data_IF_209227646563
#
_entry.id   IF_209227646563
#
_cell.length_a   1.000
_cell.length_b   1.000
_cell.length_c   1.000
_cell.angle_alpha   90.00
_cell.angle_beta   90.00
_cell.angle_gamma   90.00
#
_symmetry.space_group_name_H-M   'P 1'
#
loop_
_entity.id
_entity.type
_entity.pdbx_description
1 polymer ?
#
# COMPACT_ATOMS: atom_id res chain seq x y z
N UNK A 1 0.80 -3.90 26.42
CA UNK A 1 2.15 -3.05 25.39
C UNK A 1 1.36 -3.04 24.50
N UNK A 2 1.41 -1.39 23.80
CA UNK A 2 0.76 -0.59 23.22
C UNK A 2 1.53 -0.72 21.81
N UNK A 3 0.65 -1.37 20.68
CA UNK A 3 0.63 -1.88 19.40
C UNK A 3 0.91 -0.49 18.76
N UNK A 4 2.19 0.14 18.30
CA UNK A 4 2.07 1.03 17.62
C UNK A 4 1.77 0.46 16.23
N UNK A 5 0.71 1.35 15.77
CA UNK A 5 0.88 1.60 14.23
C UNK A 5 1.69 2.45 13.25
N UNK A 6 2.38 2.11 12.34
CA UNK A 6 3.38 3.26 11.36
C UNK A 6 2.39 3.22 10.28
N UNK A 7 2.29 3.94 9.53
CA UNK A 7 1.69 4.11 8.60
C UNK A 7 2.69 5.41 7.71
N UNK A 8 3.22 4.24 6.18
CA UNK A 8 3.68 4.98 5.42
C UNK A 8 2.88 5.42 4.10
N UNK A 9 2.73 6.83 3.94
CA UNK A 9 2.24 6.77 2.47
C UNK A 9 3.31 7.10 1.58
N UNK A 10 2.77 6.90 0.13
CA UNK A 10 3.67 6.67 -0.58
C UNK A 10 3.01 7.54 -2.15
N UNK A 11 4.00 8.49 -2.47
CA UNK A 11 3.05 9.34 -3.56
C UNK A 11 3.92 9.86 -4.78
N UNK A 12 3.68 10.49 -5.74
CA UNK A 12 4.18 10.75 -7.12
C UNK A 12 5.07 11.55 -6.96
N UNK A 13 4.28 12.54 -5.95
CA UNK A 13 4.55 14.36 -5.90
C UNK A 13 4.78 14.93 -4.75
N UNK A 14 5.54 15.03 -3.92
CA UNK A 14 5.17 16.22 -2.51
C UNK A 14 4.47 16.89 -2.73
N UNK A 15 3.41 17.91 -1.57
CA UNK A 15 2.61 18.92 -1.79
C UNK A 15 3.36 19.97 -2.10
N UNK A 16 4.40 20.80 -1.77
CA UNK A 16 5.43 21.69 -2.22
C UNK A 16 5.59 21.88 -3.73
N UNK A 17 5.75 20.37 -4.93
CA UNK A 17 6.18 20.52 -5.86
C UNK A 17 4.74 20.23 -6.68
N UNK A 18 3.58 20.08 -6.41
CA UNK A 18 1.99 20.14 -6.41
C UNK A 18 2.21 21.95 -6.74
N UNK A 19 2.43 22.36 -5.69
CA UNK A 19 1.80 23.48 -5.04
C UNK A 19 3.15 24.74 -6.46
N UNK A 20 4.10 24.38 -6.59
CA UNK A 20 5.12 25.13 -7.48
C UNK A 20 4.37 24.72 -8.85
N UNK A 21 4.14 23.32 -9.02
CA UNK A 21 3.41 23.33 -10.52
C UNK A 21 2.13 24.40 -10.46
N UNK A 22 1.31 24.37 -9.97
CA UNK A 22 -0.47 25.16 -9.56
C UNK A 22 0.18 26.30 -9.98
N UNK A 23 1.16 27.56 -9.14
CA UNK A 23 1.25 28.53 -8.71
C UNK A 23 2.45 28.91 -10.15
N UNK A 24 2.94 28.08 -10.53
CA UNK A 24 4.06 28.61 -12.00
C UNK A 24 3.07 27.89 -13.59
N UNK A 25 2.94 27.02 -13.40
CA UNK A 25 2.15 26.21 -14.56
C UNK A 25 1.38 26.68 -14.87
N UNK A 26 0.47 26.78 -13.88
CA UNK A 26 -0.81 26.51 -14.45
C UNK A 26 -1.70 25.49 -14.34
N UNK A 27 -1.21 24.37 -13.67
CA UNK A 27 -1.55 23.19 -13.80
C UNK A 27 -2.36 22.66 -12.53
N UNK A 28 -3.39 22.26 -12.09
CA UNK A 28 -4.08 21.68 -11.09
C UNK A 28 -3.58 20.66 -10.72
N UNK A 29 -3.30 20.28 -9.57
CA UNK A 29 -2.66 19.12 -8.88
C UNK A 29 -3.32 17.82 -8.75
N UNK A 30 -4.86 18.01 -9.46
CA UNK A 30 -5.61 17.07 -9.33
C UNK A 30 -5.96 16.46 -10.59
N UNK A 31 -5.13 17.41 -12.02
CA UNK A 31 -4.78 17.37 -13.23
C UNK A 31 -3.58 16.45 -13.36
N UNK A 32 -2.73 16.97 -12.99
CA UNK A 32 -1.12 16.74 -12.63
C UNK A 32 -1.16 15.01 -12.29
N UNK A 33 -1.93 14.71 -11.29
CA UNK A 33 -1.82 13.34 -10.54
C UNK A 33 -3.15 12.63 -11.55
N UNK A 34 -3.72 12.93 -12.18
CA UNK A 34 -4.63 11.91 -12.71
C UNK A 34 -3.85 12.03 -14.51
N UNK A 35 -2.64 12.53 -14.44
CA UNK A 35 -2.16 12.69 -15.90
C UNK A 35 -1.14 11.62 -15.85
N UNK A 36 -0.83 11.80 -14.62
CA UNK A 36 0.79 10.52 -13.88
C UNK A 36 0.52 9.14 -14.04
N UNK A 37 -1.11 9.43 -13.23
CA UNK A 37 -1.78 8.14 -13.45
C UNK A 37 -2.06 7.63 -14.13
N UNK A 38 -2.64 7.81 -15.04
CA UNK A 38 -3.38 7.60 -16.47
C UNK A 38 -2.06 7.33 -17.27
N UNK A 39 -0.72 7.46 -17.59
CA UNK A 39 0.08 7.47 -17.98
C UNK A 39 0.56 6.08 -17.25
N UNK A 40 1.27 5.79 -16.18
CA UNK A 40 1.66 4.42 -15.50
C UNK A 40 0.80 3.57 -15.52
N UNK A 41 -0.41 3.69 -15.31
CA UNK A 41 -1.35 2.77 -16.14
C UNK A 41 -1.18 1.94 -17.31
N UNK A 42 -1.08 2.98 -18.19
CA UNK A 42 -1.07 2.41 -19.81
C UNK A 42 0.10 2.25 -20.10
N UNK A 43 1.35 2.24 -19.75
CA UNK A 43 2.83 1.34 -19.55
C UNK A 43 2.50 0.73 -18.73
N UNK A 44 2.44 0.54 -17.87
CA UNK A 44 1.49 -1.32 -17.15
C UNK A 44 1.31 -2.28 -17.82
N UNK A 45 -0.14 -1.67 -18.72
CA UNK A 45 -0.72 -2.76 -20.39
C UNK A 45 -1.22 -3.41 -18.96
N UNK A 46 -1.63 -3.64 -17.69
CA UNK A 46 -2.63 -4.70 -17.45
C UNK A 46 -4.27 -4.22 -17.28
N UNK A 47 -4.75 -3.42 -17.76
CA UNK A 47 -5.98 -2.97 -17.59
C UNK A 47 -6.54 -2.18 -18.93
N UNK A 48 -7.80 -2.53 -19.22
CA UNK A 48 -8.72 -2.19 -20.22
C UNK A 48 -8.87 -0.54 -20.01
N UNK A 49 -8.76 0.24 -21.23
CA UNK A 49 -8.65 1.39 -21.35
C UNK A 49 -10.04 2.51 -20.46
N UNK A 50 -10.96 1.88 -20.69
CA UNK A 50 -12.28 2.60 -19.70
C UNK A 50 -11.98 1.95 -18.48
N UNK A 51 -11.32 1.05 -18.08
CA UNK A 51 -10.91 1.04 -16.52
C UNK A 51 -9.51 1.65 -15.92
N UNK A 52 -8.72 2.21 -16.85
CA UNK A 52 -7.33 2.76 -16.95
C UNK A 52 -8.03 4.38 -16.54
N UNK A 53 -9.11 4.61 -17.20
CA UNK A 53 -9.67 6.40 -17.29
C UNK A 53 -10.24 6.67 -15.09
N UNK A 54 -11.09 5.77 -15.20
CA UNK A 54 -11.58 5.24 -14.33
C UNK A 54 -10.53 5.50 -12.52
N UNK A 55 -9.60 4.65 -13.24
CA UNK A 55 -8.62 4.40 -11.98
C UNK A 55 -7.66 5.92 -12.08
N UNK A 56 -7.28 6.64 -13.00
CA UNK A 56 -7.18 7.61 -13.40
C UNK A 56 -7.69 8.80 -12.31
N UNK A 57 -9.02 8.74 -12.43
CA UNK A 57 -10.02 9.66 -12.05
C UNK A 57 -9.97 9.47 -10.39
N UNK A 58 -9.53 8.75 -9.76
CA UNK A 58 -9.51 8.45 -8.40
C UNK A 58 -8.69 8.44 -7.96
N UNK A 59 -7.56 8.31 -8.82
CA UNK A 59 -5.94 8.68 -8.32
C UNK A 59 -5.67 10.14 -7.21
N UNK A 60 -6.26 10.83 -7.41
CA UNK A 60 -6.51 12.53 -6.72
C UNK A 60 -6.87 12.13 -5.33
N UNK A 61 -7.76 11.22 -5.10
CA UNK A 61 -8.67 10.70 -3.76
C UNK A 61 -7.60 10.15 -3.14
N UNK A 62 -6.90 8.84 -3.80
CA UNK A 62 -5.66 7.91 -2.66
C UNK A 62 -4.67 8.98 -2.94
N UNK A 63 -4.49 9.70 -3.37
CA UNK A 63 -2.98 10.42 -3.02
C UNK A 63 -3.55 11.34 -1.83
N UNK A 64 -4.74 12.25 -1.74
CA UNK A 64 -5.20 12.94 -0.73
C UNK A 64 -5.14 11.69 0.69
N UNK A 65 -5.60 10.57 0.18
CA UNK A 65 -5.44 9.42 1.57
C UNK A 65 -4.10 8.96 1.82
N UNK A 66 -3.13 8.91 1.27
CA UNK A 66 -1.58 8.91 1.57
C UNK A 66 -1.13 9.85 1.87
N UNK A 67 -1.07 10.92 1.55
CA UNK A 67 -0.76 12.56 2.69
C UNK A 67 -1.36 11.86 3.70
N UNK A 68 -2.31 11.38 4.44
CA UNK A 68 -2.90 11.46 6.33
C UNK A 68 -2.01 10.30 6.51
N UNK A 69 -0.71 9.76 6.08
CA UNK A 69 0.22 8.87 6.81
C UNK A 69 1.25 9.39 7.59
N UNK A 70 2.01 8.94 8.94
CA UNK A 70 2.63 9.35 9.70
C UNK A 70 3.73 10.07 8.94
N UNK A 71 4.46 9.04 8.18
CA UNK A 71 5.80 8.97 7.05
C UNK A 71 5.16 8.93 5.61
N UNK A 72 6.07 10.40 5.12
CA UNK A 72 5.57 10.50 3.30
C UNK A 72 6.60 10.36 2.53
N UNK A 73 7.19 9.11 1.35
CA UNK A 73 7.65 8.63 0.72
C UNK A 73 7.40 9.34 -0.38
N UNK A 74 7.99 10.46 -1.29
CA UNK A 74 8.12 10.42 -2.90
C UNK A 74 8.88 9.80 -3.65
N UNK A 75 8.20 8.80 -4.12
CA UNK A 75 8.79 8.12 -5.85
C UNK A 75 8.27 8.43 -7.17
N UNK A 76 8.94 9.13 -7.60
CA UNK A 76 8.47 9.48 -9.10
C UNK A 76 9.00 8.68 -9.71
N UNK A 77 9.41 7.48 -9.62
CA UNK A 77 10.21 6.24 -10.20
C UNK A 77 8.88 4.93 -10.09
N UNK A 78 7.92 4.87 -10.35
CA UNK A 78 6.65 4.31 -10.58
C UNK A 78 6.51 2.57 -10.38
N UNK A 79 5.85 1.88 -10.52
CA UNK A 79 6.02 0.39 -10.35
C UNK A 79 6.06 0.01 -12.19
N UNK A 80 5.80 0.76 -12.61
CA UNK A 80 6.04 1.23 -14.52
C UNK A 80 7.76 1.09 -14.94
N UNK A 81 8.19 2.06 -14.38
CA UNK A 81 9.57 2.40 -14.31
C UNK A 81 10.36 1.26 -13.89
N UNK A 82 10.37 -0.22 -14.93
CA UNK A 82 10.97 -1.26 -14.31
C UNK A 82 12.44 -0.79 -14.31
N UNK A 83 12.96 -0.37 -15.01
CA UNK A 83 14.51 -0.07 -15.72
C UNK A 83 15.08 0.03 -14.32
N UNK A 84 14.66 1.82 -13.80
CA UNK A 84 15.22 2.55 -12.79
C UNK A 84 15.13 1.31 -11.45
N UNK A 85 13.97 0.85 -11.02
CA UNK A 85 14.18 -0.46 -10.11
C UNK A 85 15.03 -1.48 -10.26
N UNK A 86 15.07 -1.96 -11.27
CA UNK A 86 16.23 -2.97 -11.82
C UNK A 86 17.55 -2.52 -11.29
N UNK A 87 17.87 -1.10 -12.29
CA UNK A 87 19.13 -0.73 -12.64
C UNK A 87 19.74 0.01 -10.69
N UNK A 88 18.78 0.31 -9.82
CA UNK A 88 18.46 0.65 -8.64
C UNK A 88 19.43 2.31 -8.88
N UNK A 89 18.87 3.20 -9.54
CA UNK A 89 18.71 4.99 -9.92
C UNK A 89 19.05 5.51 -8.81
N UNK A 90 19.61 6.25 -8.42
CA UNK A 90 19.78 6.93 -8.11
C UNK A 90 18.04 7.50 -6.61
N UNK A 91 17.43 7.65 -7.48
CA UNK A 91 15.99 8.11 -7.23
C UNK A 91 15.57 7.01 -6.64
N UNK A 92 15.69 5.73 -6.93
CA UNK A 92 14.65 4.53 -6.67
C UNK A 92 15.49 4.01 -5.50
N UNK A 93 17.06 4.50 -5.08
CA UNK A 93 17.71 4.26 -4.00
C UNK A 93 17.12 4.83 -3.04
N UNK A 94 17.25 6.73 -2.79
CA UNK A 94 16.65 7.56 -2.10
C UNK A 94 15.66 6.99 -1.46
N UNK A 95 14.66 5.93 -2.55
CA UNK A 95 13.20 5.92 -1.97
C UNK A 95 13.24 5.00 -0.64
N UNK A 96 13.90 3.77 -1.35
CA UNK A 96 14.30 2.42 -0.48
C UNK A 96 15.01 3.23 0.79
N UNK A 97 16.16 4.22 0.71
CA UNK A 97 16.93 4.59 1.96
C UNK A 97 15.80 5.34 2.81
N UNK A 98 14.52 6.11 2.09
CA UNK A 98 13.80 6.44 3.69
C UNK A 98 12.83 5.51 3.99
N UNK A 99 12.59 4.71 3.40
CA UNK A 99 11.95 3.54 3.57
C UNK A 99 12.77 2.84 4.96
N UNK A 100 13.95 2.80 4.41
CA UNK A 100 15.08 2.02 5.56
C UNK A 100 14.53 2.93 6.71
N UNK A 101 15.08 4.25 6.59
CA UNK A 101 15.15 5.23 8.00
C UNK A 101 14.35 5.40 8.54
N UNK A 102 12.75 5.20 7.87
CA UNK A 102 11.62 4.74 8.86
C UNK A 102 11.61 3.76 9.74
N UNK A 103 11.63 2.36 9.24
CA UNK A 103 12.54 1.45 9.79
C UNK A 103 12.79 1.38 11.36
N UNK A 104 14.48 1.96 10.57
CA UNK A 104 15.53 1.97 11.85
C UNK A 104 14.81 2.76 12.89
N UNK A 105 13.79 3.78 13.02
CA UNK A 105 13.52 4.57 14.19
C UNK A 105 12.54 3.81 15.08
N UNK A 106 12.22 2.45 14.34
CA UNK A 106 10.95 1.75 15.74
C UNK A 106 12.32 0.06 15.40
N UNK A 107 13.29 0.40 15.42
CA UNK A 107 14.53 -0.94 15.98
C UNK A 107 14.10 -1.26 17.34
N UNK A 108 13.76 -2.66 17.43
CA UNK A 108 13.83 -3.24 18.80
C UNK A 108 11.85 -2.74 19.43
N UNK A 109 11.02 -2.40 18.68
CA UNK A 109 9.56 -2.16 19.10
C UNK A 109 8.77 -3.68 18.19
N UNK A 110 7.73 -3.49 18.81
CA UNK A 110 6.76 -4.26 17.76
C UNK A 110 6.06 -3.08 17.33
N UNK A 111 5.34 -3.05 16.00
CA UNK A 111 4.85 -2.72 14.80
C UNK A 111 3.90 -2.95 14.11
N UNK A 112 3.01 -2.40 13.94
CA UNK A 112 2.39 -2.41 12.97
C UNK A 112 2.26 -1.99 11.80
N UNK A 113 3.46 -2.16 10.58
CA UNK A 113 4.24 -1.21 9.30
C UNK A 113 2.57 -1.44 7.91
N UNK A 114 2.27 -0.40 8.08
CA UNK A 114 1.71 0.03 7.12
C UNK A 114 2.15 0.72 5.90
N UNK A 115 2.21 0.06 4.73
CA UNK A 115 2.27 0.78 3.01
C UNK A 115 0.84 1.38 2.46
N UNK A 116 0.81 2.66 2.46
CA UNK A 116 -0.78 2.72 1.22
C UNK A 116 0.16 3.97 0.51
N UNK A 117 -0.85 4.24 -0.83
CA UNK A 117 -0.56 5.08 -1.78
C UNK A 117 -1.10 5.01 -3.10
N UNK A 118 -1.47 5.34 -4.17
CA UNK A 118 -1.99 5.35 -5.36
C UNK A 118 -1.71 4.88 -6.48
N UNK A 119 -2.03 3.58 -7.33
CA UNK A 119 -1.64 2.91 -7.83
C UNK A 119 -0.40 3.59 -8.58
N UNK A 120 0.39 2.12 -8.73
CA UNK A 120 1.76 2.25 -9.64
C UNK A 120 2.69 3.46 -9.10
N UNK A 121 2.27 4.00 -7.86
CA UNK A 121 3.49 4.66 -7.59
C UNK A 121 4.47 4.23 -6.71
N UNK A 122 4.74 2.41 -7.20
CA UNK A 122 5.79 1.35 -6.70
C UNK A 122 5.79 1.03 -5.07
N UNK A 123 4.34 0.46 -4.88
CA UNK A 123 4.43 -0.20 -3.18
C UNK A 123 4.66 -1.34 -3.10
N UNK A 124 4.17 -2.00 -4.60
CA UNK A 124 4.89 -3.49 -4.72
C UNK A 124 6.20 -3.73 -5.21
N UNK A 125 7.01 -3.13 -6.06
CA UNK A 125 8.91 -2.81 -5.94
C UNK A 125 9.61 -2.67 -4.97
N UNK A 126 8.51 -1.63 -3.96
CA UNK A 126 8.72 -1.22 -2.45
C UNK A 126 8.69 -2.65 -1.40
N UNK A 127 7.68 -2.67 -1.97
CA UNK A 127 7.71 -4.22 -0.79
C UNK A 127 8.29 -5.50 -1.07
N UNK A 128 8.26 -5.83 -2.69
CA UNK A 128 9.67 -6.77 -2.94
C UNK A 128 10.96 -6.74 -2.44
N UNK A 129 11.40 -5.25 -2.67
CA UNK A 129 12.92 -4.92 -1.86
C UNK A 129 12.87 -4.96 -0.53
N UNK A 130 11.57 -4.71 0.14
CA UNK A 130 11.80 -4.72 1.88
C UNK A 130 11.97 -6.39 2.05
N UNK A 131 11.11 -7.16 1.52
CA UNK A 131 10.83 -8.70 2.09
C UNK A 131 12.47 -9.66 1.00
N UNK A 132 13.35 -8.91 0.33
CA UNK A 132 14.57 -9.29 -0.15
C UNK A 132 15.24 -8.49 -0.04
N UNK A 133 16.13 -7.49 0.69
CA UNK A 133 16.86 -7.05 1.15
C UNK A 133 17.10 -6.73 2.42
N UNK A 134 15.61 -5.51 2.28
CA UNK A 134 15.75 -4.25 3.93
C UNK A 134 15.82 -5.47 5.01
N UNK A 135 14.98 -6.34 5.24
CA UNK A 135 15.12 -7.53 6.21
C UNK A 135 16.28 -8.32 6.57
N UNK A 136 16.48 -8.65 5.79
CA UNK A 136 18.13 -9.29 6.04
C UNK A 136 19.07 -8.44 6.52
N UNK A 137 19.66 -6.82 5.87
CA UNK A 137 20.24 -5.94 5.99
C UNK A 137 19.84 -5.00 7.12
N UNK A 138 19.36 -5.47 7.78
CA UNK A 138 18.37 -4.55 9.18
C UNK A 138 17.89 -5.90 10.16
N UNK A 139 18.39 -6.94 10.03
CA UNK A 139 18.32 -8.09 10.98
C UNK A 139 16.91 -8.15 11.67
N UNK A 140 15.67 -7.48 10.42
CA UNK A 140 14.45 -7.71 10.92
C UNK A 140 13.52 -9.03 11.04
N UNK A 141 12.97 -8.98 12.30
CA UNK A 141 11.57 -10.44 12.33
C UNK A 141 10.49 -10.30 12.12
N UNK A 142 10.16 -9.91 10.50
CA UNK A 142 8.88 -10.16 9.65
C UNK A 142 8.21 -10.54 9.76
N UNK A 143 6.67 -10.72 9.86
CA UNK A 143 5.39 -11.34 9.30
C UNK A 143 4.85 -10.21 8.37
N UNK A 144 4.00 -10.91 7.58
CA UNK A 144 2.76 -10.20 6.29
C UNK A 144 1.77 -10.22 7.15
N UNK A 145 1.03 -9.56 6.98
CA UNK A 145 -0.48 -9.46 7.66
C UNK A 145 -1.49 -10.41 6.02
N UNK A 146 -2.24 -10.99 6.58
CA UNK A 146 -3.37 -12.13 5.54
C UNK A 146 -4.12 -10.71 5.20
N UNK A 147 -4.47 -10.30 4.05
CA UNK A 147 -5.78 -10.26 3.34
C UNK A 147 -6.48 -11.21 2.25
N UNK A 148 -8.22 -10.93 2.53
CA UNK A 148 -9.01 -11.51 2.24
C UNK A 148 -9.49 -10.94 0.83
N UNK A 149 -9.48 -11.36 -0.22
CA UNK A 149 -10.70 -10.71 -1.28
C UNK A 149 -11.54 -11.60 -2.06
N UNK A 150 -12.55 -10.97 -2.57
CA UNK A 150 -13.50 -12.18 -3.53
C UNK A 150 -12.44 -11.98 -4.52
N UNK A 151 -12.49 -13.69 -4.88
CA UNK A 151 -11.92 -13.88 -6.44
C UNK A 151 -13.04 -13.81 -7.40
N UNK A 152 -14.01 -13.51 -7.22
CA UNK A 152 -15.37 -12.90 -8.60
C UNK A 152 -15.06 -11.67 -8.99
N UNK A 153 -14.79 -11.11 -7.56
CA UNK A 153 -15.10 -9.40 -8.19
C UNK A 153 -12.90 -8.94 -8.66
N UNK A 154 -12.19 -9.74 -8.03
CA UNK A 154 -10.54 -9.54 -8.46
C UNK A 154 -10.51 -11.21 -8.73
N UNK A 155 -10.13 -11.71 -9.71
CA UNK A 155 -9.44 -12.79 -10.00
C UNK A 155 -7.77 -12.60 -9.80
N UNK A 156 -7.22 -13.72 -9.33
CA UNK A 156 -5.63 -13.71 -9.65
C UNK A 156 -4.89 -13.14 -10.44
N UNK A 157 -4.40 -12.59 -10.57
CA UNK A 157 -3.86 -11.85 -12.07
C UNK A 157 -1.92 -12.98 -12.25
N UNK A 158 -1.72 -12.32 -13.33
CA UNK A 158 -0.17 -13.19 -13.70
C UNK A 158 0.79 -13.14 -12.53
N UNK A 159 0.90 -14.06 -11.92
CA UNK A 159 2.34 -13.79 -10.95
C UNK A 159 1.31 -14.01 -9.02
N UNK A 160 0.18 -13.93 -9.26
CA UNK A 160 -0.57 -13.93 -8.36
C UNK A 160 -1.13 -15.38 -7.92
N UNK A 161 -1.31 -16.13 -6.02
CA UNK A 161 -1.71 -16.94 -6.19
C UNK A 161 -2.14 -17.30 -4.45
N UNK A 162 -2.69 -18.32 -4.63
CA UNK A 162 -3.70 -17.91 -2.88
C UNK A 162 -1.97 -17.92 -1.97
N UNK A 163 -2.30 -17.49 -0.93
CA UNK A 163 -1.70 -16.85 0.04
C UNK A 163 -0.38 -15.47 -0.47
N UNK A 164 -0.62 -15.49 -1.66
CA UNK A 164 0.39 -14.26 -2.11
C UNK A 164 -0.01 -13.36 -3.47
N UNK A 165 -0.52 -12.01 -3.25
CA UNK A 165 -0.23 -11.45 -1.72
C UNK A 165 -1.71 -12.10 -0.96
N UNK A 166 -2.90 -12.42 -1.45
CA UNK A 166 -4.24 -12.72 -1.31
C UNK A 166 -4.37 -13.79 -1.08
N UNK A 167 -5.23 -14.03 0.46
CA UNK A 167 -6.25 -15.20 -0.02
C UNK A 167 -7.63 -15.01 -0.62
N UNK A 168 -7.55 -15.50 -1.53
CA UNK A 168 -8.84 -15.47 -2.45
C UNK A 168 -9.95 -16.30 -2.13
N UNK A 169 -11.29 -15.71 -1.77
CA UNK A 169 -12.48 -16.29 -1.11
C UNK A 169 -13.80 -16.21 -1.75
N UNK A 170 -14.57 -16.73 -1.76
CA UNK A 170 -15.96 -16.18 -2.52
C UNK A 170 -16.89 -15.46 -1.54
N UNK A 171 -17.00 -14.01 -2.13
CA UNK A 171 -18.37 -13.51 -1.09
C UNK A 171 -18.69 -13.85 0.02
N UNK A 172 -19.72 -14.90 -0.30
CA UNK A 172 -20.48 -15.74 0.66
C UNK A 172 -19.73 -16.16 1.62
N UNK A 173 -18.45 -16.54 1.30
CA UNK A 173 -17.38 -17.21 2.65
C UNK A 173 -17.01 -16.01 3.50
N UNK A 174 -16.63 -14.93 2.87
CA UNK A 174 -16.40 -13.56 3.73
C UNK A 174 -17.29 -13.11 4.08
N UNK A 175 -18.36 -12.78 3.69
CA UNK A 175 -19.84 -12.65 4.86
C UNK A 175 -19.96 -13.18 6.10
N UNK A 176 -20.16 -14.47 5.81
CA UNK A 176 -19.89 -16.16 6.85
C UNK A 176 -18.77 -15.87 7.50
N UNK A 177 -17.82 -15.75 7.64
CA UNK A 177 -16.60 -15.64 8.41
C UNK A 177 -16.97 -13.86 9.22
N UNK A 178 -16.93 -12.97 8.45
CA UNK A 178 -17.22 -11.58 9.27
C UNK A 178 -18.55 -11.66 10.31
N UNK A 179 -19.68 -12.45 9.84
CA UNK A 179 -20.97 -12.15 10.68
C UNK A 179 -20.48 -13.75 12.13
N UNK A 180 -19.67 -14.27 11.63
CA UNK A 180 -19.45 -15.41 13.10
C UNK A 180 -18.65 -14.71 13.91
N UNK A 181 -17.22 -13.91 13.42
CA UNK A 181 -16.68 -12.92 14.19
C UNK A 181 -15.99 -11.64 13.97
N UNK A 182 -17.56 -10.66 14.10
CA UNK A 182 -17.28 -9.07 13.72
C UNK A 182 -16.09 -8.50 13.69
N UNK A 183 -15.55 -8.77 15.34
CA UNK A 183 -14.70 -7.71 15.62
C UNK A 183 -13.28 -8.42 14.91
N UNK A 184 -13.24 -9.67 14.49
CA UNK A 184 -12.13 -10.15 13.82
C UNK A 184 -11.61 -9.57 12.55
N UNK A 185 -12.13 -8.79 11.65
CA UNK A 185 -12.16 -8.47 10.47
C UNK A 185 -12.29 -7.09 10.53
N UNK A 186 -11.69 -6.24 9.44
CA UNK A 186 -11.76 -4.79 8.98
C UNK A 186 -12.32 -4.89 7.76
N UNK A 187 -12.99 -5.07 7.09
CA UNK A 187 -13.72 -4.86 5.56
C UNK A 187 -13.51 -3.78 5.11
N UNK A 188 -13.46 -3.11 3.86
CA UNK A 188 -13.09 -1.84 3.53
C UNK A 188 -13.46 -2.40 1.74
N UNK A 189 -13.51 -0.84 1.25
CA UNK A 189 -13.93 -1.46 -0.53
C UNK A 189 -12.67 -0.79 -1.11
N UNK A 190 -11.75 -1.28 -2.14
CA UNK A 190 -10.70 -0.92 -3.09
C UNK A 190 -11.25 -0.74 -4.57
N UNK A 191 -12.38 0.19 -4.86
CA UNK A 191 -12.97 0.64 -5.90
C UNK A 191 -13.71 -0.84 -6.18
N UNK A 192 -14.41 -1.13 -5.37
CA UNK A 192 -15.53 -2.03 -5.87
C UNK A 192 -15.13 -3.36 -6.21
N UNK A 193 -13.74 -3.36 -5.36
CA UNK A 193 -13.53 -5.15 -4.68
C UNK A 193 -13.58 -4.75 -3.12
N UNK A 194 -13.95 -6.12 -2.28
CA UNK A 194 -13.92 -6.22 -1.25
C UNK A 194 -12.75 -6.82 -0.96
N UNK A 195 -11.62 -6.35 0.19
CA UNK A 195 -10.90 -6.68 1.05
C UNK A 195 -10.84 -7.08 2.56
N UNK A 196 -10.49 -7.76 3.17
CA UNK A 196 -10.49 -7.97 4.48
C UNK A 196 -9.36 -8.14 4.86
N UNK A 197 -8.94 -7.26 6.31
CA UNK A 197 -8.11 -7.93 6.77
C UNK A 197 -8.21 -8.19 8.10
N UNK A 198 -7.19 -9.59 8.34
CA UNK A 198 -7.77 -10.48 9.42
C UNK A 198 -6.78 -10.05 10.88
N UNK A 199 -7.57 -9.12 11.78
CA UNK A 199 -6.97 -8.79 13.02
C UNK A 199 -6.49 -9.94 13.80
N UNK A 200 -7.21 -10.70 14.12
CA UNK A 200 -6.56 -12.10 14.90
C UNK A 200 -5.32 -12.70 14.22
N UNK A 201 -4.83 -13.33 13.30
CA UNK A 201 -3.60 -13.51 12.46
C UNK A 201 -2.71 -12.09 12.75
N UNK A 202 -3.23 -10.82 12.53
CA UNK A 202 -1.93 -9.76 12.66
C UNK A 202 -1.40 -9.57 14.21
N UNK A 203 -2.42 -10.32 15.20
CA UNK A 203 -2.31 -10.39 16.61
C UNK A 203 -1.31 -11.88 16.95
N UNK A 204 -1.86 -12.58 16.26
CA UNK A 204 -0.47 -13.76 16.34
C UNK A 204 0.67 -13.36 16.03
N UNK A 205 0.44 -12.54 14.60
CA UNK A 205 2.17 -12.65 14.22
C UNK A 205 2.90 -11.20 14.84
N UNK A 206 2.10 -10.92 15.70
CA UNK A 206 2.35 -9.55 16.67
C UNK A 206 3.14 -10.40 17.67
N UNK A 207 2.79 -11.41 18.30
CA UNK A 207 3.41 -12.31 19.31
C UNK A 207 5.28 -12.84 19.01
N UNK A 208 5.27 -13.18 17.41
CA UNK A 208 6.34 -13.97 17.13
C UNK A 208 7.43 -13.28 16.32
N UNK A 209 6.71 -11.93 15.88
CA UNK A 209 7.45 -11.06 14.79
C UNK A 209 7.44 -9.54 15.20
N UNK A 210 8.68 -8.98 14.79
CA UNK A 210 8.87 -7.59 15.60
C UNK A 210 7.88 -6.33 14.55
N UNK A 211 8.03 -6.56 13.46
CA UNK A 211 7.18 -6.13 12.49
C UNK A 211 6.11 -7.17 11.75
N UNK A 212 5.26 -6.49 11.94
CA UNK A 212 4.06 -7.24 10.84
C UNK A 212 4.11 -6.23 9.79
N UNK A 213 3.83 -6.49 8.57
CA UNK A 213 3.84 -5.48 7.22
C UNK A 213 2.20 -5.95 6.45
N UNK A 214 1.97 -4.32 6.36
CA UNK A 214 0.70 -4.48 5.48
C UNK A 214 0.39 -3.56 4.11
N UNK A 215 0.27 -3.63 2.87
CA UNK A 215 -0.12 -3.33 2.35
C UNK A 215 -2.00 -2.99 2.49
N UNK A 216 -1.97 -2.17 2.49
CA UNK A 216 -3.81 -1.47 2.20
C UNK A 216 -4.12 -0.40 1.68
N UNK A 217 -5.37 -0.10 1.59
CA UNK A 217 -6.08 1.04 1.10
C UNK A 217 -6.03 1.82 1.91
N UNK A 218 -6.03 3.10 1.66
CA UNK A 218 -5.92 4.63 2.64
C UNK A 218 -7.41 4.47 3.83
N UNK A 219 -8.61 4.17 3.06
CA UNK A 219 -9.82 3.99 3.77
C UNK A 219 -9.42 3.46 4.73
N UNK A 220 -8.79 1.82 4.64
CA UNK A 220 -8.94 1.00 6.27
C UNK A 220 -8.15 1.21 7.08
N UNK A 221 -7.19 2.55 6.87
CA UNK A 221 -6.41 3.10 7.93
C UNK A 221 -7.10 3.55 9.38
N UNK A 222 -7.95 4.28 9.28
CA UNK A 222 -8.90 4.47 10.17
C UNK A 222 -9.60 3.76 10.92
N UNK A 223 -10.14 2.53 10.70
CA UNK A 223 -10.47 1.59 11.46
C UNK A 223 -9.40 0.63 11.98
N UNK A 224 -8.48 0.59 11.63
CA UNK A 224 -7.26 0.07 11.93
C UNK A 224 -6.51 0.35 13.01
N UNK A 225 -6.58 1.84 13.06
CA UNK A 225 -6.25 3.07 14.21
C UNK A 225 -7.37 3.17 15.25
N UNK A 226 -8.42 2.94 14.79
CA UNK A 226 -9.49 3.19 16.29
C UNK A 226 -9.42 0.94 17.00
N UNK A 227 -8.82 -0.16 15.87
CA UNK A 227 -8.50 -0.94 16.93
C UNK A 227 -7.52 -1.40 17.62
N UNK A 228 -5.97 -0.64 17.40
CA UNK A 228 -5.64 -0.98 18.09
C UNK A 228 -5.52 0.18 18.94
N UNK A 229 -6.67 1.08 19.02
CA UNK A 229 -6.62 1.95 20.48
C UNK A 229 -7.48 1.14 21.75
N UNK A 230 -8.33 0.09 21.25
CA UNK A 230 -9.00 -0.74 21.99
C UNK A 230 -8.24 -1.80 23.04
#
# INVERSE_FOLDING_TARGET
MELKIVTVGMVPFSEDHLKYISENIGIEPKELIKLDSQTRLTIRGKDKESKIKTRAENAFEEFKGALQAEHIIVNPHGEDDKESWEKRTWGVQLVIKQFQAIIEKFKGRKILLVLCGPSCVGKGPLEEVFFTEIFEQQKLNVGKAVIYVDIKQRPPRKGESEGNPYHFRRLDEIKEMISKEPKRYIQYDVRGVTQVLDLNEIGKLLHEKDIVFVEIFYTAIPSLRKWASQ
#
